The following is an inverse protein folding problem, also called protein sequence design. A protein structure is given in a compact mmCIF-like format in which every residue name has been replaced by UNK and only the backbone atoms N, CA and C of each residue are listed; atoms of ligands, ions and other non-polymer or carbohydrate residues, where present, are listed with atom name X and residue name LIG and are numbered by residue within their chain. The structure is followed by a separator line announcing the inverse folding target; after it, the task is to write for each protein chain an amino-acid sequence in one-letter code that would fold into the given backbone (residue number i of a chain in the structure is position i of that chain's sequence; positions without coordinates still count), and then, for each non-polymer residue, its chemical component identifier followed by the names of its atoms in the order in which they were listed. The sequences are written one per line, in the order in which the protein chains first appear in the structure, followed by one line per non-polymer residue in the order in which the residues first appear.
data_IF_074336856235
#
_entry.id   IF_074336856235
#
_cell.length_a   1.000
_cell.length_b   1.000
_cell.length_c   1.000
_cell.angle_alpha   90.00
_cell.angle_beta   90.00
_cell.angle_gamma   90.00
#
_symmetry.space_group_name_H-M   'P 1'
#
loop_
_entity.id
_entity.type
_entity.pdbx_description
1 polymer ?
#
# COMPACT_ATOMS: atom_id res chain seq x y z
N UNK A 1 -20.13 -1.46 -12.38
CA UNK A 1 -20.14 -0.62 -11.13
C UNK A 1 -19.22 0.25 -11.62
N UNK A 2 -20.05 1.57 -12.08
CA UNK A 2 -18.78 3.13 -11.89
C UNK A 2 -18.92 3.48 -11.32
N UNK A 3 -17.74 3.88 -10.02
CA UNK A 3 -17.98 4.76 -9.31
C UNK A 3 -17.66 6.20 -9.41
N UNK A 4 -18.71 6.92 -9.38
CA UNK A 4 -18.54 8.47 -9.95
C UNK A 4 -18.10 8.96 -8.42
N UNK A 5 -17.02 10.35 -8.61
CA UNK A 5 -16.70 10.82 -7.25
C UNK A 5 -14.75 10.33 -6.83
N UNK A 6 -14.73 10.05 -8.65
CA UNK A 6 -13.31 10.53 -8.28
C UNK A 6 -12.57 11.97 -8.87
N UNK A 7 -12.91 12.88 -8.84
CA UNK A 7 -12.37 13.84 -9.11
C UNK A 7 -11.60 15.20 -8.46
N UNK A 8 -11.93 14.27 -6.64
CA UNK A 8 -10.89 15.54 -5.71
C UNK A 8 -10.18 13.96 -5.31
N UNK A 9 -8.45 14.20 -5.38
CA UNK A 9 -7.93 13.58 -4.79
C UNK A 9 -8.29 13.11 -3.45
N UNK A 10 -8.93 12.08 -2.79
CA UNK A 10 -8.69 11.32 -1.51
C UNK A 10 -7.51 11.18 -0.94
N UNK A 11 -6.90 11.52 0.08
CA UNK A 11 -6.01 11.34 0.50
C UNK A 11 -6.61 9.52 1.55
N UNK A 12 -5.25 8.54 1.36
CA UNK A 12 -5.59 7.43 2.30
C UNK A 12 -4.56 7.33 3.53
N UNK A 13 -4.32 6.98 4.24
CA UNK A 13 -3.12 7.04 4.93
C UNK A 13 -2.77 5.53 4.85
N UNK A 14 -1.63 5.57 4.60
CA UNK A 14 -0.97 4.00 4.66
C UNK A 14 0.56 3.70 5.06
N UNK A 15 0.70 2.87 5.81
CA UNK A 15 1.92 2.04 6.06
C UNK A 15 2.68 1.22 5.33
N UNK A 16 4.11 1.98 4.72
CA UNK A 16 4.26 1.30 4.11
C UNK A 16 6.02 1.13 4.73
N UNK A 17 6.46 -0.41 4.24
CA UNK A 17 7.29 -1.07 4.66
C UNK A 17 8.51 -1.47 3.63
N UNK A 18 9.72 -0.38 4.08
CA UNK A 18 10.60 -0.48 2.75
C UNK A 18 11.13 -1.81 3.06
N UNK A 19 12.23 -2.07 2.27
CA UNK A 19 12.78 -3.57 2.38
C UNK A 19 14.10 -3.24 2.95
N UNK A 20 14.33 -2.32 3.53
CA UNK A 20 15.34 -2.37 4.92
C UNK A 20 14.93 -2.76 6.42
N UNK A 21 13.60 -2.42 6.38
CA UNK A 21 12.52 -2.99 7.37
C UNK A 21 12.05 -1.95 8.23
N UNK A 22 12.78 -0.57 7.68
CA UNK A 22 12.01 0.59 7.98
C UNK A 22 10.43 0.75 7.63
N UNK A 23 9.09 0.88 8.62
CA UNK A 23 8.20 1.03 8.19
C UNK A 23 7.87 2.87 8.86
N UNK A 24 7.51 3.54 7.61
CA UNK A 24 6.92 4.47 7.73
C UNK A 24 5.19 5.15 7.51
N UNK A 25 4.55 5.99 7.92
CA UNK A 25 3.58 7.03 7.64
C UNK A 25 3.58 7.60 6.17
N UNK A 26 2.61 6.98 5.20
CA UNK A 26 2.59 6.94 4.24
C UNK A 26 1.31 8.34 3.80
N UNK A 27 0.97 8.91 2.62
CA UNK A 27 -0.57 8.91 2.41
C UNK A 27 -0.46 8.70 0.71
N UNK A 28 -1.90 8.01 0.17
CA UNK A 28 -1.72 7.54 -0.92
C UNK A 28 -2.92 8.32 -1.66
N UNK A 29 -2.39 9.62 -2.51
CA UNK A 29 -3.28 10.61 -3.34
C UNK A 29 -3.96 9.53 -4.62
N UNK A 30 -4.78 9.85 -4.71
CA UNK A 30 -5.81 8.84 -6.32
C UNK A 30 -6.51 9.54 -6.78
N UNK A 31 -6.22 10.02 -7.67
CA UNK A 31 -6.79 11.11 -9.00
C UNK A 31 -7.02 10.78 -10.34
N UNK A 32 -7.88 11.69 -11.02
CA UNK A 32 -8.21 11.51 -12.30
C UNK A 32 -6.91 10.90 -12.95
N UNK A 33 -5.56 11.75 -12.99
CA UNK A 33 -4.40 11.36 -13.47
C UNK A 33 -3.73 10.08 -12.98
N UNK A 34 -4.24 9.21 -11.95
CA UNK A 34 -3.60 8.41 -11.69
C UNK A 34 -3.12 8.35 -10.29
N UNK A 35 -2.61 7.61 -9.23
CA UNK A 35 -2.43 7.39 -7.67
C UNK A 35 -0.95 7.34 -7.40
N UNK A 36 -0.38 8.31 -6.60
CA UNK A 36 0.88 9.01 -5.81
C UNK A 36 0.89 7.90 -4.75
N UNK A 37 1.98 7.93 -4.42
CA UNK A 37 2.28 7.52 -3.10
C UNK A 37 3.28 8.21 -2.36
N UNK A 38 3.04 9.43 -1.84
CA UNK A 38 4.16 10.36 -0.56
C UNK A 38 4.55 9.69 0.48
N UNK A 39 5.40 9.84 0.72
CA UNK A 39 6.29 9.53 2.18
C UNK A 39 6.97 10.91 2.33
N UNK A 40 7.05 10.98 3.83
CA UNK A 40 7.61 12.04 4.40
C UNK A 40 8.95 12.16 4.58
N UNK A 41 9.87 12.51 4.43
CA UNK A 41 11.24 12.63 5.83
C UNK A 41 11.72 10.96 6.10
N UNK A 42 12.11 10.60 5.88
CA UNK A 42 12.48 9.47 7.34
C UNK A 42 14.08 8.77 7.39
N UNK A 43 14.33 8.40 8.70
CA UNK A 43 15.51 7.37 8.63
C UNK A 43 15.57 5.90 8.20
N UNK A 44 16.81 5.60 7.32
CA UNK A 44 16.80 4.26 7.02
C UNK A 44 17.36 3.60 8.09
N UNK A 45 16.80 2.27 8.01
CA UNK A 45 17.74 1.21 9.38
C UNK A 45 19.00 1.53 9.27
N UNK A 46 19.87 1.89 8.61
CA UNK A 46 21.25 1.97 8.29
C UNK A 46 21.40 3.70 8.85
N UNK A 47 20.51 4.52 8.99
CA UNK A 47 20.49 5.56 9.75
C UNK A 47 21.05 6.95 8.31
N UNK A 48 20.31 6.62 7.38
CA UNK A 48 20.46 7.38 6.39
C UNK A 48 19.59 8.63 6.15
N UNK A 49 19.57 9.98 6.13
CA UNK A 49 18.40 10.01 6.38
C UNK A 49 17.73 10.47 4.75
N UNK A 50 16.38 10.26 4.57
CA UNK A 50 15.86 10.26 3.08
C UNK A 50 15.02 11.32 3.60
N UNK A 51 14.73 12.04 2.39
CA UNK A 51 14.03 13.03 2.13
C UNK A 51 13.11 12.98 1.74
N UNK A 52 11.62 13.85 2.11
CA UNK A 52 10.42 13.26 1.46
C UNK A 52 10.48 13.43 0.03
N UNK A 53 9.57 12.19 -0.86
CA UNK A 53 9.28 11.79 -1.80
C UNK A 53 8.34 11.35 -1.94
N UNK A 54 7.75 11.42 -3.54
CA UNK A 54 6.42 10.83 -3.86
C UNK A 54 6.79 10.02 -5.33
N UNK A 55 6.00 8.91 -5.72
CA UNK A 55 6.39 7.81 -6.53
C UNK A 55 4.83 7.80 -6.96
N UNK A 56 4.81 7.50 -7.99
CA UNK A 56 3.46 7.32 -8.72
C UNK A 56 3.50 5.57 -8.84
N UNK A 57 2.44 5.24 -8.81
CA UNK A 57 2.03 3.63 -8.35
C UNK A 57 1.68 2.80 -9.99
N UNK A 58 2.72 2.27 -10.61
CA UNK A 58 2.52 1.62 -11.68
C UNK A 58 1.61 0.65 -11.93
N UNK A 59 1.26 -0.67 -10.64
CA UNK A 59 0.68 -1.21 -10.43
C UNK A 59 0.34 -1.99 -9.22
N UNK A 60 -0.89 -2.24 -8.98
CA UNK A 60 -0.97 -3.28 -7.63
C UNK A 60 -1.19 -4.08 -7.61
N UNK A 61 -0.97 -5.36 -6.87
CA UNK A 61 -1.36 -6.90 -6.38
C UNK A 61 -2.00 -6.56 -5.17
N UNK A 62 -2.99 -7.13 -5.11
CA UNK A 62 -3.83 -7.82 -4.00
C UNK A 62 -2.92 -9.20 -3.51
N UNK A 63 -2.23 -9.30 -2.57
CA UNK A 63 -1.64 -10.83 -1.70
C UNK A 63 -3.08 -11.02 -0.90
N UNK A 64 -4.32 -11.71 -1.57
CA UNK A 64 -5.09 -12.89 -1.23
C UNK A 64 -4.11 -13.81 -0.39
N UNK A 65 -3.97 -14.01 0.92
CA UNK A 65 -3.54 -15.00 1.47
C UNK A 65 -4.24 -15.99 1.75
N UNK A 66 -5.01 -16.83 0.78
CA UNK A 66 -5.64 -17.47 0.45
C UNK A 66 -4.71 -18.75 0.14
N UNK A 67 -3.75 -19.15 0.02
CA UNK A 67 -2.91 -20.61 -0.11
C UNK A 67 -3.69 -21.66 1.00
N UNK A 68 -4.82 -22.04 1.34
CA UNK A 68 -5.00 -23.28 2.47
C UNK A 68 -6.14 -24.05 1.45
N UNK A 69 -5.79 -24.67 0.43
CA UNK A 69 -6.76 -26.36 0.00
C UNK A 69 -6.82 -26.78 1.04
N UNK A 70 -7.26 -27.25 1.58
CA UNK A 70 -7.77 -28.08 3.37
C UNK A 70 -9.21 -28.24 2.91
N UNK A 71 -10.00 -29.18 2.56
CA UNK A 71 -11.18 -29.78 2.74
C UNK A 71 -11.19 -30.43 4.79
N UNK A 72 -11.86 -29.27 4.94
CA UNK A 72 -11.78 -29.83 6.62
C UNK A 72 -13.36 -28.92 6.86
N UNK A 73 -14.44 -29.53 6.74
CA UNK A 73 -15.83 -29.32 7.48
C UNK A 73 -15.33 -29.11 9.07
N UNK A 74 -15.35 -27.69 9.26
CA UNK A 74 -15.20 -26.62 10.59
C UNK A 74 -15.70 -25.69 10.41
N UNK A 75 -17.06 -24.94 11.00
CA UNK A 75 -17.73 -23.71 11.18
C UNK A 75 -16.76 -23.18 12.43
N UNK A 76 -15.87 -22.03 11.80
CA UNK A 76 -14.58 -21.42 12.79
C UNK A 76 -15.22 -19.82 11.91
N UNK A 77 -15.89 -19.32 12.33
CA UNK A 77 -15.73 -18.10 12.38
C UNK A 77 -15.13 -16.98 12.80
N UNK A 78 -13.66 -16.80 12.01
CA UNK A 78 -12.46 -16.11 12.42
C UNK A 78 -11.96 -15.41 11.11
N UNK A 79 -12.50 -14.44 10.25
CA UNK A 79 -12.22 -13.91 9.03
C UNK A 79 -11.44 -12.63 9.82
N UNK A 80 -9.96 -13.33 10.28
CA UNK A 80 -9.05 -11.67 10.16
C UNK A 80 -7.93 -12.12 9.21
N UNK A 81 -8.38 -12.00 7.90
CA UNK A 81 -7.75 -11.78 6.68
C UNK A 81 -6.45 -10.66 6.44
N UNK A 82 -5.40 -10.85 6.90
CA UNK A 82 -4.53 -9.80 6.84
C UNK A 82 -4.21 -9.79 4.85
N UNK A 83 -4.97 -8.92 4.23
CA UNK A 83 -4.81 -8.89 3.11
C UNK A 83 -4.00 -7.76 3.02
N UNK A 84 -2.97 -8.22 2.40
CA UNK A 84 -1.66 -7.05 2.27
C UNK A 84 -1.78 -6.90 0.84
N UNK A 85 -1.48 -5.44 0.60
CA UNK A 85 -1.30 -4.53 -0.76
C UNK A 85 -0.20 -4.42 -1.37
N UNK A 86 0.34 -5.05 -2.02
CA UNK A 86 1.64 -4.92 -2.68
C UNK A 86 1.94 -4.11 -3.76
N UNK A 87 2.47 -2.44 -3.41
CA UNK A 87 2.46 -1.51 -4.60
C UNK A 87 3.64 -1.86 -5.28
N UNK A 88 3.91 -1.54 -6.69
CA UNK A 88 4.76 -1.34 -7.14
C UNK A 88 5.20 -0.09 -7.86
N UNK A 89 6.03 0.84 -6.94
CA UNK A 89 5.90 2.23 -7.33
C UNK A 89 6.93 2.44 -8.92
N UNK A 90 7.09 3.46 -9.72
CA UNK A 90 7.53 4.29 -10.57
C UNK A 90 9.05 4.90 -9.78
N UNK A 91 9.45 5.78 -10.85
CA UNK A 91 10.73 6.22 -10.12
C UNK A 91 10.10 7.58 -9.66
N UNK A 92 10.83 8.16 -8.32
CA UNK A 92 10.28 9.24 -7.56
C UNK A 92 10.33 10.23 -8.71
N UNK A 93 9.87 11.18 -8.26
CA UNK A 93 9.58 12.76 -8.27
C UNK A 93 10.29 13.76 -7.91
#
# INVERSE_FOLDING_TARGET
MRVDGLDEPMPAALHVRFGDGVEVGAELLAGPHGVLVEVGAYTTGAGTRMPAKAWPVRSWERRDNSDSDSDSDSDSDSDDNHTGLLLRLGRAL
#
